data_IF_371545188504
#
_entry.id   IF_371545188504
#
_cell.length_a   1.000
_cell.length_b   1.000
_cell.length_c   1.000
_cell.angle_alpha   90.00
_cell.angle_beta   90.00
_cell.angle_gamma   90.00
#
_symmetry.space_group_name_H-M   'P 1'
#
loop_
_entity.id
_entity.type
_entity.pdbx_description
1 polymer ?
#
# COMPACT_ATOMS: atom_id res chain seq x y z
N UNK A 1 -58.32 -19.72 23.88
CA UNK A 1 -57.37 -19.81 23.15
C UNK A 1 -57.34 -18.66 21.78
N UNK A 2 -58.34 -18.53 20.94
CA UNK A 2 -58.94 -17.93 19.87
C UNK A 2 -58.51 -16.18 20.59
N UNK A 3 -59.23 -15.93 21.91
CA UNK A 3 -58.83 -14.20 21.95
C UNK A 3 -57.72 -14.24 22.22
N UNK A 4 -56.55 -14.96 22.69
CA UNK A 4 -54.95 -14.84 22.73
C UNK A 4 -54.55 -14.45 21.67
N UNK A 5 -55.16 -15.32 20.47
CA UNK A 5 -54.56 -15.12 19.09
C UNK A 5 -54.33 -14.00 18.68
N UNK A 6 -56.22 -13.83 18.87
CA UNK A 6 -56.76 -12.33 18.07
C UNK A 6 -55.73 -11.07 18.90
N UNK A 7 -55.54 -11.38 20.16
CA UNK A 7 -55.36 -10.00 20.67
C UNK A 7 -53.60 -10.07 20.02
N UNK A 8 -52.75 -11.04 20.20
CA UNK A 8 -51.58 -10.95 19.33
C UNK A 8 -51.18 -10.53 18.49
N UNK A 9 -52.65 -10.43 17.32
CA UNK A 9 -52.50 -10.58 16.18
C UNK A 9 -53.04 -9.36 15.69
N UNK A 10 -53.47 -8.13 16.53
CA UNK A 10 -53.74 -6.93 16.69
C UNK A 10 -52.60 -6.50 17.42
N UNK A 11 -51.45 -6.91 18.37
CA UNK A 11 -50.56 -6.39 19.04
C UNK A 11 -49.64 -6.31 17.28
N UNK A 12 -49.48 -6.89 16.57
CA UNK A 12 -48.81 -7.56 15.51
C UNK A 12 -48.95 -6.55 13.97
N UNK A 13 -50.36 -6.00 14.22
CA UNK A 13 -50.61 -5.24 13.17
C UNK A 13 -50.63 -3.82 13.47
N UNK A 14 -50.48 -3.44 14.85
CA UNK A 14 -50.06 -2.19 15.31
C UNK A 14 -49.22 -1.81 15.44
N UNK A 15 -47.75 -3.33 15.57
CA UNK A 15 -46.34 -3.34 15.65
C UNK A 15 -45.71 -2.78 14.35
N UNK A 16 -46.54 -3.41 12.96
CA UNK A 16 -46.40 -3.13 11.60
C UNK A 16 -46.45 -1.51 11.32
N UNK A 17 -47.79 -1.08 11.62
CA UNK A 17 -48.42 -0.20 11.45
C UNK A 17 -47.57 0.74 12.01
N UNK A 18 -46.81 1.08 13.64
CA UNK A 18 -46.07 1.69 14.03
C UNK A 18 -44.57 2.05 13.26
N UNK A 19 -44.19 1.01 12.81
CA UNK A 19 -43.14 0.84 11.87
C UNK A 19 -43.06 1.27 10.76
N UNK A 20 -44.06 1.49 10.14
CA UNK A 20 -44.50 2.07 8.54
C UNK A 20 -44.61 3.47 9.09
N UNK A 21 -45.12 3.73 10.24
CA UNK A 21 -45.30 5.61 10.43
C UNK A 21 -43.61 6.28 10.92
N UNK A 22 -42.81 5.06 11.13
CA UNK A 22 -41.39 5.59 11.60
C UNK A 22 -40.83 5.79 10.49
N UNK A 23 -40.76 4.87 9.48
CA UNK A 23 -40.50 5.11 8.20
C UNK A 23 -40.65 5.86 7.72
N UNK A 24 -42.25 6.41 7.21
CA UNK A 24 -42.45 7.51 6.60
C UNK A 24 -42.06 8.79 6.93
N UNK A 25 -42.60 8.84 8.24
CA UNK A 25 -41.42 9.97 8.89
C UNK A 25 -39.84 10.09 9.01
N UNK A 26 -39.08 9.06 8.84
CA UNK A 26 -37.79 9.78 8.44
C UNK A 26 -37.31 10.18 7.04
N UNK A 27 -38.06 9.39 6.11
CA UNK A 27 -38.16 9.00 4.66
C UNK A 27 -38.44 10.92 4.55
N UNK A 28 -39.73 11.15 5.11
CA UNK A 28 -40.08 12.73 4.72
C UNK A 28 -39.43 13.81 5.19
N UNK A 29 -38.74 13.32 7.07
CA UNK A 29 -37.40 14.41 7.34
C UNK A 29 -36.53 14.43 6.17
N UNK A 30 -35.74 13.23 5.78
CA UNK A 30 -34.81 12.93 4.89
C UNK A 30 -34.54 13.77 4.05
N UNK A 31 -35.90 13.68 3.48
CA UNK A 31 -36.04 14.43 1.80
C UNK A 31 -36.63 15.99 2.19
N UNK A 32 -37.38 16.11 3.77
CA UNK A 32 -37.09 18.09 3.47
C UNK A 32 -35.56 18.46 4.09
N UNK A 33 -34.97 17.85 4.90
CA UNK A 33 -33.46 18.21 4.77
C UNK A 33 -32.41 18.14 4.06
N UNK A 34 -32.68 17.75 2.74
CA UNK A 34 -32.26 17.46 1.96
C UNK A 34 -31.51 19.10 1.64
N UNK A 35 -30.62 19.96 1.05
CA UNK A 35 -30.23 21.09 0.73
C UNK A 35 -31.03 20.96 -0.88
N UNK A 36 -31.65 22.78 -1.27
CA UNK A 36 -32.47 22.35 -2.93
C UNK A 36 -30.77 22.92 -3.71
N UNK A 37 -29.52 22.83 -3.40
CA UNK A 37 -28.48 23.15 -4.00
C UNK A 37 -27.45 21.42 -3.93
N UNK A 38 -28.01 20.26 -3.47
CA UNK A 38 -27.05 19.12 -3.18
C UNK A 38 -27.34 18.23 -4.15
N UNK A 39 -26.26 19.26 -5.22
CA UNK A 39 -25.46 18.48 -6.12
C UNK A 39 -24.20 17.91 -5.26
N UNK A 40 -24.53 16.63 -5.52
CA UNK A 40 -22.88 15.40 -4.91
C UNK A 40 -22.51 15.84 -3.53
N UNK A 41 -23.51 15.92 -2.69
CA UNK A 41 -23.05 15.92 -1.50
C UNK A 41 -22.54 14.43 -1.55
N UNK A 42 -21.69 13.78 -0.76
CA UNK A 42 -20.44 12.73 -0.94
C UNK A 42 -21.44 11.44 -0.33
N UNK A 43 -22.29 10.77 -1.50
CA UNK A 43 -23.12 9.43 -0.93
C UNK A 43 -22.02 8.78 -0.34
N UNK A 44 -22.29 7.85 0.96
CA UNK A 44 -21.16 6.94 1.42
C UNK A 44 -20.82 5.88 0.60
N UNK A 45 -22.14 5.30 -0.28
CA UNK A 45 -21.67 4.34 -0.78
C UNK A 45 -20.85 4.17 -2.06
N UNK A 46 -20.98 5.76 -2.71
CA UNK A 46 -19.71 5.76 -3.69
C UNK A 46 -18.07 6.28 -2.80
N UNK A 47 -18.31 7.00 -1.57
CA UNK A 47 -17.14 6.86 -0.93
C UNK A 47 -16.37 5.59 -0.83
N UNK A 48 -17.44 4.81 -0.01
CA UNK A 48 -16.81 3.63 0.29
C UNK A 48 -15.88 2.68 -0.90
N UNK A 49 -16.48 2.77 -2.41
CA UNK A 49 -16.16 2.11 -3.49
C UNK A 49 -15.03 3.16 -3.81
N UNK A 50 -15.15 4.67 -3.48
CA UNK A 50 -14.04 4.97 -4.30
C UNK A 50 -12.36 4.55 -2.98
N UNK A 51 -12.50 4.88 -1.99
CA UNK A 51 -11.55 4.29 -0.68
C UNK A 51 -11.46 3.03 -1.00
N UNK A 52 -12.34 1.41 -1.38
CA UNK A 52 -12.29 0.32 -1.86
C UNK A 52 -10.87 0.36 -2.71
N UNK A 53 -11.05 1.27 -3.99
CA UNK A 53 -10.60 1.63 -5.10
C UNK A 53 -8.87 1.94 -4.58
N UNK A 54 -9.16 3.15 -4.25
CA UNK A 54 -7.63 3.41 -3.65
C UNK A 54 -6.90 2.69 -2.44
N UNK A 55 -7.17 1.78 -2.00
CA UNK A 55 -6.88 0.64 -1.47
C UNK A 55 -5.85 -0.01 -2.24
N UNK A 56 -7.02 -0.68 -3.00
CA UNK A 56 -6.04 -1.47 -3.88
C UNK A 56 -5.01 -1.15 -4.79
N UNK A 57 -5.15 -0.11 -4.90
CA UNK A 57 -4.20 1.05 -6.04
C UNK A 57 -2.66 1.16 -4.92
N UNK A 58 -2.79 1.55 -3.62
CA UNK A 58 -1.63 1.93 -3.18
C UNK A 58 -1.51 0.52 -2.53
N UNK A 59 -2.22 -0.89 -2.16
CA UNK A 59 -1.78 -2.00 -2.24
C UNK A 59 -0.63 -2.33 -3.37
N UNK A 60 -1.18 -2.23 -4.52
CA UNK A 60 -0.31 -2.75 -5.82
C UNK A 60 0.91 -1.66 -5.64
N UNK A 61 0.83 -0.68 -5.20
CA UNK A 61 1.98 0.65 -5.53
C UNK A 61 3.08 -0.07 -4.54
N UNK A 62 2.74 -0.21 -2.72
CA UNK A 62 3.43 -0.64 -2.72
C UNK A 62 4.22 -1.84 -2.75
N UNK A 63 3.32 -3.09 -3.50
CA UNK A 63 3.89 -4.09 -3.85
C UNK A 63 4.87 -3.55 -4.98
N UNK A 64 4.62 -3.06 -6.19
CA UNK A 64 5.82 -2.53 -6.73
C UNK A 64 7.08 -1.53 -6.49
N UNK A 65 7.16 -1.46 -5.39
CA UNK A 65 8.50 -0.45 -5.01
C UNK A 65 8.83 -1.57 -4.13
N UNK A 66 8.62 -2.51 -3.37
CA UNK A 66 9.35 -3.62 -2.80
C UNK A 66 9.89 -4.23 -3.59
N UNK A 67 9.32 -4.91 -5.00
CA UNK A 67 10.07 -5.72 -5.68
C UNK A 67 11.06 -4.84 -6.59
N UNK A 68 10.65 -3.14 -7.03
CA UNK A 68 11.95 -2.32 -7.44
C UNK A 68 13.28 -2.58 -6.63
N UNK A 69 12.78 -2.65 -5.39
CA UNK A 69 14.22 -2.04 -4.23
C UNK A 69 14.94 -3.75 -4.12
N UNK A 70 14.29 -4.80 -4.33
CA UNK A 70 15.08 -5.95 -4.60
C UNK A 70 15.99 -5.92 -5.65
N UNK A 71 15.10 -5.60 -7.06
CA UNK A 71 15.80 -5.43 -8.46
C UNK A 71 16.71 -4.59 -8.46
N UNK A 72 16.87 -3.88 -7.87
CA UNK A 72 18.03 -2.60 -7.46
C UNK A 72 18.91 -3.19 -6.91
N UNK A 73 18.79 -3.92 -5.68
CA UNK A 73 19.72 -4.08 -4.85
C UNK A 73 20.57 -5.58 -5.60
N UNK A 74 19.89 -6.47 -6.41
CA UNK A 74 20.20 -7.91 -6.96
C UNK A 74 21.11 -6.91 -8.23
N UNK A 75 20.65 -6.17 -8.65
CA UNK A 75 21.40 -5.44 -9.80
C UNK A 75 22.73 -4.53 -9.30
N UNK A 76 22.57 -4.18 -8.33
CA UNK A 76 23.88 -3.50 -7.63
C UNK A 76 24.99 -4.39 -7.15
N UNK A 77 24.69 -5.68 -6.82
CA UNK A 77 25.20 -6.76 -6.50
C UNK A 77 25.92 -7.31 -7.33
N UNK A 78 25.13 -7.85 -8.59
CA UNK A 78 25.51 -7.96 -9.86
C UNK A 78 26.95 -7.24 -10.24
N UNK A 79 26.44 -5.65 -10.70
CA UNK A 79 27.73 -5.16 -10.99
C UNK A 79 28.77 -4.87 -10.05
N UNK A 80 28.63 -5.26 -8.85
CA UNK A 80 30.00 -5.14 -8.05
C UNK A 80 30.35 -6.50 -8.47
N UNK A 81 30.06 -7.43 -8.32
CA UNK A 81 30.80 -8.86 -8.58
C UNK A 81 31.44 -8.83 -9.58
N UNK A 82 30.58 -8.11 -10.79
CA UNK A 82 31.19 -8.31 -12.37
C UNK A 82 32.38 -7.35 -12.73
N UNK A 83 32.28 -6.47 -11.71
CA UNK A 83 33.64 -5.65 -11.68
C UNK A 83 34.64 -5.88 -11.21
N UNK A 84 34.06 -6.67 -9.62
CA UNK A 84 35.47 -6.89 -8.84
C UNK A 84 35.95 -8.27 -9.65
N UNK A 85 35.37 -9.41 -10.22
CA UNK A 85 35.80 -10.39 -10.96
C UNK A 85 36.61 -9.54 -12.42
N UNK A 86 36.35 -8.68 -13.30
CA UNK A 86 37.21 -7.92 -14.12
C UNK A 86 38.27 -7.25 -13.60
N UNK A 87 38.26 -6.75 -12.31
CA UNK A 87 39.30 -6.19 -12.21
C UNK A 87 40.37 -7.42 -11.60
N UNK A 88 40.01 -8.45 -10.85
CA UNK A 88 40.77 -9.62 -10.78
C UNK A 88 41.68 -9.50 -11.90
N UNK A 89 40.71 -10.37 -13.25
CA UNK A 89 41.19 -10.53 -14.50
C UNK A 89 42.37 -10.03 -15.03
N UNK A 90 42.50 -8.40 -15.26
CA UNK A 90 42.96 -7.50 -15.30
C UNK A 90 44.34 -7.73 -14.31
N UNK A 91 43.98 -7.60 -13.33
CA UNK A 91 45.40 -7.71 -12.53
C UNK A 91 46.01 -8.88 -12.94
N UNK A 92 45.55 -9.83 -12.87
CA UNK A 92 46.52 -11.53 -13.06
C UNK A 92 46.87 -11.19 -15.03
N UNK A 93 46.32 -10.50 -15.80
CA UNK A 93 46.97 -10.60 -17.19
C UNK A 93 48.08 -9.36 -17.43
N UNK A 94 47.95 -8.38 -16.33
CA UNK A 94 48.87 -7.54 -16.32
C UNK A 94 50.06 -8.15 -15.25
N UNK A 95 50.00 -9.09 -14.67
CA UNK A 95 51.30 -9.46 -14.18
C UNK A 95 52.06 -10.75 -14.99
N UNK A 96 51.05 -11.47 -16.00
CA UNK A 96 51.43 -12.20 -16.97
C UNK A 96 52.20 -12.06 -18.03
N UNK A 97 52.02 -10.68 -18.21
CA UNK A 97 52.41 -9.80 -19.20
C UNK A 97 53.91 -8.94 -18.70
N UNK A 98 54.39 -9.06 -17.18
CA UNK A 98 55.05 -8.51 -16.60
C UNK A 98 55.09 -6.97 -16.66
N UNK A 99 54.12 -6.23 -16.70
CA UNK A 99 53.56 -4.73 -16.97
C UNK A 99 53.57 -4.40 -15.49
N UNK A 100 54.06 -3.05 -15.17
CA UNK A 100 53.96 -2.69 -13.57
C UNK A 100 52.73 -2.51 -13.54
N UNK A 101 52.08 -2.89 -12.39
CA UNK A 101 50.48 -2.79 -11.58
C UNK A 101 50.71 -0.97 -11.11
N UNK A 102 50.05 -0.55 -11.64
CA UNK A 102 49.61 0.58 -11.31
C UNK A 102 48.58 0.50 -10.26
N UNK A 103 49.05 1.57 -8.98
CA UNK A 103 47.30 1.74 -7.91
C UNK A 103 46.50 2.64 -8.76
N UNK A 104 44.97 1.97 -8.72
CA UNK A 104 44.20 3.14 -8.54
C UNK A 104 43.73 4.02 -8.19
N UNK A 105 43.87 5.00 -9.56
CA UNK A 105 43.68 6.17 -9.18
C UNK A 105 42.54 6.88 -8.40
N UNK A 106 43.11 7.91 -7.58
CA UNK A 106 41.93 8.95 -6.70
C UNK A 106 40.60 8.77 -7.00
N UNK A 107 40.09 8.56 -7.80
CA UNK A 107 39.03 8.82 -8.49
C UNK A 107 38.39 7.35 -8.92
N UNK A 108 38.84 6.35 -9.12
CA UNK A 108 38.57 4.64 -9.09
C UNK A 108 38.18 4.49 -7.66
N UNK A 109 39.31 5.07 -6.45
CA UNK A 109 39.26 4.44 -5.72
C UNK A 109 38.22 4.70 -4.66
N UNK A 110 37.69 6.13 -5.05
CA UNK A 110 36.41 6.81 -4.35
C UNK A 110 35.00 6.08 -5.52
N UNK A 111 35.33 5.67 -6.59
CA UNK A 111 34.09 5.14 -7.01
C UNK A 111 34.04 3.66 -6.61
N UNK A 112 35.04 3.07 -6.17
CA UNK A 112 34.94 2.12 -5.31
C UNK A 112 34.43 1.70 -3.97
N UNK A 113 34.88 2.98 -3.29
CA UNK A 113 34.24 2.83 -2.30
C UNK A 113 32.77 3.22 -1.97
N UNK A 114 32.06 4.46 -2.97
CA UNK A 114 31.05 4.50 -3.51
C UNK A 114 30.30 3.32 -3.54
N UNK A 115 30.95 2.20 -4.56
CA UNK A 115 30.04 1.16 -4.94
C UNK A 115 29.59 -0.01 -3.87
N UNK A 116 30.94 0.46 -2.70
CA UNK A 116 30.56 -0.68 -1.55
C UNK A 116 29.49 0.02 -0.53
N UNK A 117 29.72 1.20 -0.35
CA UNK A 117 28.60 2.17 1.18
C UNK A 117 27.16 1.49 0.31
N UNK A 118 26.75 2.12 -0.79
CA UNK A 118 25.10 1.82 -0.93
C UNK A 118 24.62 0.33 -0.63
N UNK A 119 25.28 -0.49 -0.06
CA UNK A 119 25.02 -1.80 0.35
C UNK A 119 24.12 -1.99 1.57
N UNK A 120 24.56 -0.84 2.36
CA UNK A 120 23.58 -0.85 3.64
C UNK A 120 22.28 -0.26 3.99
N UNK A 121 21.81 0.75 2.78
CA UNK A 121 20.87 1.49 2.92
C UNK A 121 19.43 0.84 2.45
N UNK A 122 19.05 -0.07 3.23
CA UNK A 122 17.17 0.06 3.61
C UNK A 122 17.09 -0.99 4.04
N UNK A 123 17.38 -1.66 5.11
CA UNK A 123 16.49 -2.64 6.34
C UNK A 123 16.13 -1.67 7.42
N UNK A 124 15.46 -0.92 7.80
CA UNK A 124 14.96 0.48 8.67
C UNK A 124 13.51 0.25 8.10
N UNK A 125 12.88 -0.24 9.52
CA UNK A 125 11.54 -0.14 10.02
C UNK A 125 10.28 -0.19 8.68
N UNK A 126 9.80 -1.20 7.81
CA UNK A 126 8.65 -1.10 7.33
C UNK A 126 7.70 -1.92 7.94
N UNK A 127 7.98 -2.68 9.10
CA UNK A 127 7.42 -3.63 9.78
C UNK A 127 6.61 -3.92 11.19
N UNK A 128 6.03 -2.74 11.51
CA UNK A 128 5.36 -2.76 12.44
C UNK A 128 4.28 -1.42 12.92
N UNK A 129 3.67 -0.78 11.73
CA UNK A 129 2.64 -0.04 11.32
C UNK A 129 1.47 -0.80 10.81
N UNK A 130 1.54 -1.89 10.61
CA UNK A 130 0.33 -2.95 10.15
C UNK A 130 -0.57 -3.79 11.73
N UNK A 131 -0.60 -3.27 12.70
CA UNK A 131 -1.18 -3.43 13.66
C UNK A 131 -2.47 -2.79 14.86
N UNK A 132 -1.91 -1.48 14.00
CA UNK A 132 -2.81 -0.39 15.37
C UNK A 132 -3.66 0.17 14.15
N UNK A 133 -4.38 0.16 13.01
CA UNK A 133 -5.16 0.70 12.73
C UNK A 133 -6.74 -0.19 12.55
N UNK A 134 -7.25 -0.73 13.21
CA UNK A 134 -8.22 -1.58 12.79
C UNK A 134 -8.54 -1.96 14.32
N UNK A 135 -8.93 -0.52 14.80
CA UNK A 135 -10.38 -0.52 15.92
C UNK A 135 -10.98 1.22 15.53
#
# INVERSE_FOLDING_TARGET
MEAAVTKLEVMFQKAESDLDYIQHKLEFEVEKNLPDNSSGEENPLTLLKEFSMMKSRYKTLCAQLEQVAVEQKESMNCIRATLNNTMKMVQQLEQQADLELSPLTKEEQTAVQQLQSHSTCQTSEGSDLHKTTLM
#
